data_IF_593018891913
#
_entry.id   IF_593018891913
#
_cell.length_a   1.000
_cell.length_b   1.000
_cell.length_c   1.000
_cell.angle_alpha   90.00
_cell.angle_beta   90.00
_cell.angle_gamma   90.00
#
_symmetry.space_group_name_H-M   'P 1'
#
loop_
_entity.id
_entity.type
_entity.pdbx_description
1 polymer ?
#
# COMPACT_ATOMS: atom_id res chain seq x y z
N UNK A 1 9.06 3.86 -6.30
CA UNK A 1 8.72 3.32 -7.69
C UNK A 1 8.01 2.22 -7.53
N UNK A 2 6.99 1.79 -8.23
CA UNK A 2 6.16 0.60 -7.48
C UNK A 2 6.92 -0.83 -8.45
N UNK A 3 6.77 -1.90 -7.91
CA UNK A 3 7.51 -2.90 -8.58
C UNK A 3 6.35 -3.76 -9.56
N UNK A 4 5.13 -3.86 -8.82
CA UNK A 4 4.09 -4.60 -9.79
C UNK A 4 3.27 -4.09 -9.15
N UNK A 5 1.98 -3.56 -9.60
CA UNK A 5 0.38 -3.30 -9.10
C UNK A 5 -0.14 -4.72 -8.83
N UNK A 6 -1.03 -4.89 -7.95
CA UNK A 6 -1.26 -5.54 -6.93
C UNK A 6 -2.06 -6.80 -8.36
N UNK A 7 -2.72 -6.28 -9.38
CA UNK A 7 -3.81 -6.72 -10.20
C UNK A 7 -3.29 -7.67 -11.01
N UNK A 8 -1.94 -7.37 -11.28
CA UNK A 8 -1.17 -8.85 -11.67
C UNK A 8 -0.34 -9.67 -11.05
N UNK A 9 -0.14 -9.07 -9.57
CA UNK A 9 1.02 -9.86 -8.75
C UNK A 9 0.25 -11.34 -9.20
N UNK A 10 -0.28 -12.22 -8.84
CA UNK A 10 -1.28 -13.50 -9.41
C UNK A 10 -0.41 -14.29 -10.61
N UNK A 11 -0.19 -13.35 -11.56
CA UNK A 11 0.49 -13.07 -12.92
C UNK A 11 1.77 -13.72 -12.83
N UNK A 12 2.61 -14.07 -12.10
CA UNK A 12 3.81 -13.72 -11.65
C UNK A 12 3.98 -15.31 -10.86
N UNK A 13 5.32 -16.21 -10.81
CA UNK A 13 5.70 -16.68 -10.20
C UNK A 13 6.79 -16.04 -9.17
N UNK A 14 6.91 -16.48 -8.07
CA UNK A 14 7.96 -15.99 -7.22
C UNK A 14 9.00 -15.09 -7.91
N UNK A 15 9.89 -16.31 -8.75
CA UNK A 15 11.31 -16.28 -9.45
C UNK A 15 10.35 -15.36 -10.72
N UNK A 16 10.03 -14.53 -11.25
CA UNK A 16 9.68 -13.64 -12.37
C UNK A 16 9.56 -12.34 -11.51
N UNK A 17 8.81 -13.06 -10.41
CA UNK A 17 8.93 -11.18 -9.50
C UNK A 17 10.46 -10.75 -9.09
N UNK A 18 11.15 -11.74 -8.71
CA UNK A 18 12.58 -11.81 -8.08
C UNK A 18 13.31 -10.89 -9.00
N UNK A 19 12.74 -11.57 -10.72
CA UNK A 19 13.83 -10.99 -11.71
C UNK A 19 13.38 -9.79 -11.99
N UNK A 20 12.11 -9.22 -11.90
CA UNK A 20 11.71 -8.05 -12.11
C UNK A 20 12.32 -6.65 -11.16
N UNK A 21 12.11 -7.93 -10.11
CA UNK A 21 12.76 -6.46 -8.99
C UNK A 21 14.20 -6.64 -9.04
N UNK A 22 15.30 -7.26 -9.78
CA UNK A 22 16.51 -7.11 -9.71
C UNK A 22 16.72 -6.20 -11.12
N UNK A 23 15.81 -6.46 -12.18
CA UNK A 23 16.33 -5.63 -13.35
C UNK A 23 15.31 -4.41 -12.91
N UNK A 24 14.55 -3.73 -12.50
CA UNK A 24 14.05 -2.49 -12.16
C UNK A 24 15.13 -2.25 -11.15
N UNK A 25 15.72 -2.69 -10.09
CA UNK A 25 16.43 -1.85 -8.94
C UNK A 25 17.50 -1.26 -9.91
N UNK A 26 18.93 -2.48 -10.87
CA UNK A 26 19.70 -2.20 -11.39
C UNK A 26 19.29 -1.28 -12.57
N UNK A 27 18.06 -0.94 -13.05
CA UNK A 27 17.99 0.01 -13.95
C UNK A 27 17.57 1.53 -13.65
N UNK A 28 17.17 1.17 -12.29
CA UNK A 28 16.20 2.51 -11.68
C UNK A 28 16.88 3.63 -10.80
N UNK A 29 17.95 2.50 -10.09
CA UNK A 29 18.17 2.90 -8.47
C UNK A 29 18.49 4.48 -8.71
N UNK A 30 18.97 4.77 -9.68
CA UNK A 30 19.64 6.47 -9.19
C UNK A 30 18.20 7.42 -9.36
N UNK A 31 17.03 6.34 -9.52
CA UNK A 31 15.79 7.46 -10.22
C UNK A 31 14.64 7.21 -9.40
N UNK A 32 14.95 6.55 -8.60
CA UNK A 32 13.56 5.78 -7.13
C UNK A 32 14.63 6.01 -6.07
N UNK A 33 13.72 6.95 -4.87
CA UNK A 33 14.40 6.97 -3.59
C UNK A 33 13.48 5.75 -3.03
N UNK A 34 12.44 5.17 -2.98
CA UNK A 34 11.67 4.13 -2.49
C UNK A 34 10.67 3.47 -3.42
N UNK A 35 11.02 2.13 -3.10
CA UNK A 35 10.78 1.01 -3.70
C UNK A 35 9.33 0.41 -3.00
N UNK A 36 8.29 0.12 -3.45
CA UNK A 36 7.14 -0.41 -3.08
C UNK A 36 7.43 -1.45 -3.77
N UNK A 37 7.45 -2.71 -2.65
CA UNK A 37 7.75 -4.23 -2.76
C UNK A 37 6.83 -5.02 -2.43
N UNK A 38 5.43 -4.23 -2.55
CA UNK A 38 4.15 -4.72 -2.53
C UNK A 38 2.66 -3.92 -2.78
N UNK A 39 2.16 -4.10 -3.39
CA UNK A 39 0.75 -3.04 -3.76
C UNK A 39 -0.06 -3.79 -3.36
N UNK A 40 -1.11 -3.24 -2.67
CA UNK A 40 -2.13 -4.10 -1.84
C UNK A 40 -2.60 -5.14 -1.21
N UNK A 41 -1.18 -5.88 -0.88
CA UNK A 41 -0.68 -7.08 -0.42
C UNK A 41 -1.43 -8.29 0.21
N UNK A 42 -2.51 -7.52 0.95
CA UNK A 42 -3.94 -7.85 1.67
C UNK A 42 -5.11 -8.61 0.34
N UNK A 43 -5.21 -7.66 -0.40
CA UNK A 43 -5.70 -8.09 -1.31
C UNK A 43 -5.82 -9.13 -1.86
N UNK A 44 -7.65 -9.59 -2.12
CA UNK A 44 -8.34 -10.83 -2.42
C UNK A 44 -8.14 -11.30 -3.61
N UNK A 45 -7.69 -10.54 -4.54
CA UNK A 45 -7.09 -10.92 -5.68
C UNK A 45 -5.99 -11.22 -6.41
N UNK A 46 -4.87 -11.06 -5.05
CA UNK A 46 -3.25 -11.35 -5.64
C UNK A 46 -3.44 -12.55 -5.58
N UNK A 47 -3.92 -13.79 -5.38
CA UNK A 47 -4.14 -15.55 -5.06
C UNK A 47 -3.31 -15.85 -3.63
N UNK A 48 -2.87 -16.92 -3.95
CA UNK A 48 -2.04 -17.30 -2.54
C UNK A 48 -1.50 -16.65 -2.18
N UNK A 49 -1.77 -16.03 -0.61
CA UNK A 49 -1.04 -15.74 0.48
C UNK A 49 0.20 -16.07 0.45
N UNK A 50 0.57 -17.16 0.40
CA UNK A 50 1.60 -17.92 0.57
C UNK A 50 2.95 -17.27 -0.43
N UNK A 51 2.26 -17.33 -1.76
CA UNK A 51 2.94 -16.85 -2.86
C UNK A 51 3.45 -15.51 -2.50
N UNK A 52 2.24 -14.66 -2.00
CA UNK A 52 2.67 -13.57 -2.36
C UNK A 52 3.25 -12.80 -1.50
N UNK A 53 3.39 -13.51 0.03
CA UNK A 53 4.32 -13.30 1.33
C UNK A 53 6.12 -13.64 0.83
N UNK A 54 5.99 -14.81 -0.46
CA UNK A 54 7.21 -15.54 -0.91
C UNK A 54 8.03 -14.04 -1.90
N UNK A 55 7.32 -13.67 -2.85
CA UNK A 55 7.52 -12.39 -3.43
C UNK A 55 7.68 -11.18 -2.80
N UNK A 56 6.81 -10.55 -1.85
CA UNK A 56 7.14 -9.14 -1.06
C UNK A 56 8.36 -9.70 0.02
N UNK A 57 8.75 -10.71 0.47
CA UNK A 57 9.91 -11.39 1.19
C UNK A 57 11.26 -11.36 0.02
N UNK A 58 11.07 -12.05 -0.93
CA UNK A 58 12.34 -11.49 -1.59
C UNK A 58 12.68 -10.14 -1.93
N UNK A 59 11.38 -9.83 -2.74
CA UNK A 59 12.07 -8.07 -2.75
C UNK A 59 12.47 -7.34 -1.77
N UNK A 60 11.76 -7.50 -0.66
CA UNK A 60 12.27 -6.57 0.42
C UNK A 60 13.65 -6.99 0.39
N UNK A 61 14.29 -8.35 0.63
CA UNK A 61 15.59 -8.95 0.83
C UNK A 61 16.74 -8.33 0.08
N UNK A 62 16.37 -8.38 -1.31
CA UNK A 62 16.73 -7.58 -2.70
C UNK A 62 17.22 -5.89 -2.37
N UNK A 63 15.99 -5.63 -2.40
CA UNK A 63 16.10 -4.19 -2.18
C UNK A 63 17.31 -3.65 -0.71
N UNK A 64 17.10 -4.27 0.15
CA UNK A 64 17.45 -4.25 1.65
C UNK A 64 18.94 -4.44 1.37
N UNK A 65 19.99 -5.15 1.21
CA UNK A 65 20.50 -5.58 0.24
C UNK A 65 21.66 -4.62 -0.32
N UNK A 66 20.68 -3.88 -0.75
CA UNK A 66 21.34 -2.40 -1.21
C UNK A 66 21.31 -1.03 -0.31
N UNK A 67 21.26 -1.35 0.92
CA UNK A 67 20.66 -0.29 1.74
C UNK A 67 19.48 0.79 1.17
N UNK A 68 18.89 0.33 0.60
CA UNK A 68 17.78 1.43 -0.60
C UNK A 68 16.32 1.12 0.52
N UNK A 69 15.23 1.96 0.34
CA UNK A 69 14.21 2.10 1.07
C UNK A 69 12.85 1.41 0.24
N UNK A 70 12.53 0.69 1.45
CA UNK A 70 11.41 0.05 1.45
C UNK A 70 9.99 0.57 1.47
N UNK A 71 8.99 0.00 1.13
CA UNK A 71 7.58 0.38 1.04
C UNK A 71 6.67 -0.94 0.47
N UNK A 72 5.51 -1.06 1.70
CA UNK A 72 4.65 -1.49 0.85
C UNK A 72 3.39 -0.79 1.06
N UNK A 73 2.40 -1.44 0.34
CA UNK A 73 0.43 -0.83 0.59
C UNK A 73 -0.20 -2.10 0.60
N UNK A 74 -0.92 -1.73 1.53
CA UNK A 74 -2.11 -2.75 2.41
C UNK A 74 -3.30 -1.41 1.94
N UNK A 75 -3.73 -2.35 1.79
CA UNK A 75 -5.87 -2.33 1.38
C UNK A 75 -6.63 -2.55 2.52
N UNK A 76 -6.46 -1.34 3.11
CA UNK A 76 -7.81 -1.08 3.95
C UNK A 76 -9.65 -1.24 3.44
N UNK A 77 -10.02 -2.40 4.24
CA UNK A 77 -11.46 -3.06 3.63
C UNK A 77 -11.94 -3.27 4.84
N UNK A 78 -11.93 -2.98 6.21
CA UNK A 78 -12.71 -2.80 7.16
C UNK A 78 -13.53 -4.53 7.27
N UNK A 79 -14.83 -4.48 6.99
CA UNK A 79 -15.55 -5.30 6.81
C UNK A 79 -15.91 -5.74 5.49
N UNK A 80 -15.66 -4.89 4.68
CA UNK A 80 -15.94 -5.49 3.22
C UNK A 80 -14.88 -6.38 2.80
N UNK A 81 -14.88 -7.44 2.97
CA UNK A 81 -14.02 -8.48 2.68
C UNK A 81 -14.98 -9.50 2.51
N UNK A 82 -14.54 -10.58 1.15
CA UNK A 82 -15.27 -11.80 1.36
C UNK A 82 -14.99 -12.93 1.95
N UNK A 83 -13.17 -13.20 2.56
CA UNK A 83 -12.32 -13.67 3.23
C UNK A 83 -12.44 -12.93 4.52
N UNK A 84 -12.78 -13.50 5.20
CA UNK A 84 -12.20 -12.59 7.00
C UNK A 84 -10.25 -12.76 7.11
N UNK A 85 -9.78 -13.54 6.36
CA UNK A 85 -8.08 -13.33 6.23
C UNK A 85 -7.59 -12.48 5.94
N UNK A 86 -8.21 -11.78 4.98
CA UNK A 86 -8.03 -10.65 3.97
C UNK A 86 -8.01 -9.40 4.92
N UNK A 87 -8.93 -8.91 6.19
CA UNK A 87 -8.97 -8.16 6.93
C UNK A 87 -7.39 -7.68 6.99
N UNK A 88 -7.46 -6.45 6.76
CA UNK A 88 -6.20 -5.79 6.55
C UNK A 88 -5.39 -5.88 7.52
N UNK A 89 -5.57 -5.90 9.46
CA UNK A 89 -4.71 -5.61 10.49
C UNK A 89 -3.98 -7.21 10.62
N UNK A 90 -5.51 -8.03 10.82
CA UNK A 90 -5.18 -9.85 10.70
C UNK A 90 -4.14 -9.89 9.58
N UNK A 91 -4.42 -9.71 8.27
CA UNK A 91 -3.34 -9.83 7.50
C UNK A 91 -1.91 -9.81 7.84
N UNK A 92 -1.82 -8.65 7.81
CA UNK A 92 -0.70 -7.89 8.44
C UNK A 92 0.22 -8.80 9.37
N UNK A 93 -0.38 -9.10 10.83
CA UNK A 93 -0.46 -9.62 11.86
C UNK A 93 0.15 -10.78 11.90
N UNK A 94 -0.63 -11.70 10.47
CA UNK A 94 -0.53 -12.95 10.74
C UNK A 94 0.34 -13.69 9.49
N UNK A 95 0.60 -12.66 8.57
CA UNK A 95 1.68 -12.83 7.36
C UNK A 95 3.05 -12.03 6.99
N UNK A 96 3.04 -10.89 7.32
CA UNK A 96 4.36 -10.04 7.26
C UNK A 96 5.46 -11.13 8.08
N UNK A 97 6.44 -10.83 7.85
CA UNK A 97 7.40 -11.44 8.45
C UNK A 97 7.96 -10.49 10.01
N UNK A 98 8.15 -11.15 11.13
CA UNK A 98 8.68 -10.24 12.26
C UNK A 98 9.73 -9.00 11.48
N UNK A 99 11.05 -9.58 10.90
CA UNK A 99 11.83 -8.86 10.31
C UNK A 99 11.73 -7.32 9.53
N UNK A 100 10.40 -7.80 8.84
CA UNK A 100 9.71 -6.81 7.77
C UNK A 100 8.85 -6.05 8.59
N UNK A 101 8.20 -6.51 9.46
CA UNK A 101 7.19 -5.39 10.73
C UNK A 101 8.22 -4.52 11.18
N UNK A 102 9.05 -5.05 11.48
CA UNK A 102 10.52 -3.37 11.95
C UNK A 102 11.31 -3.12 11.34
N UNK A 103 11.97 -3.65 9.85
CA UNK A 103 12.42 -3.06 9.13
C UNK A 103 11.92 -2.00 7.72
N UNK A 104 11.03 -2.40 7.38
CA UNK A 104 10.04 -1.87 6.45
C UNK A 104 10.23 -0.09 6.79
N UNK A 105 10.97 0.66 5.84
CA UNK A 105 11.18 2.52 6.12
C UNK A 105 9.70 2.88 6.02
N UNK A 106 8.65 2.47 4.91
CA UNK A 106 7.28 3.11 4.76
C UNK A 106 6.38 2.05 4.62
N UNK A 107 5.19 2.26 5.12
CA UNK A 107 3.75 1.09 5.59
C UNK A 107 2.53 2.28 4.74
N UNK A 108 2.05 1.93 3.63
CA UNK A 108 1.04 3.21 3.22
C UNK A 108 -0.52 2.32 3.21
N UNK A 109 -1.32 2.64 3.07
CA UNK A 109 -2.47 2.03 3.15
C UNK A 109 -3.49 2.75 2.04
N UNK A 110 -3.62 1.98 1.11
CA UNK A 110 -4.55 1.94 -0.23
C UNK A 110 -6.39 2.22 0.56
N UNK A 111 -6.98 2.62 0.37
CA UNK A 111 -8.20 3.09 0.92
C UNK A 111 -9.72 3.97 -0.05
N UNK A 112 -10.29 2.97 -1.02
CA UNK A 112 -12.16 3.36 -1.50
C UNK A 112 -13.11 3.29 -1.35
N UNK A 113 -13.59 4.57 -0.50
CA UNK A 113 -14.52 4.87 -0.06
C UNK A 113 -15.86 3.89 -0.85
N UNK A 114 -15.98 4.25 -2.00
CA UNK A 114 -16.86 3.55 -2.83
C UNK A 114 -17.03 2.18 -2.91
N UNK A 115 -15.29 1.25 -2.70
CA UNK A 115 -15.60 0.04 -2.82
C UNK A 115 -16.04 -0.56 -1.28
N UNK A 116 -16.22 0.11 -0.37
CA UNK A 116 -17.00 -0.37 0.87
C UNK A 116 -18.07 0.48 1.65
N UNK A 117 -19.25 0.49 0.73
CA UNK A 117 -20.06 1.51 1.06
C UNK A 117 -20.19 2.68 1.77
N UNK A 118 -19.28 3.39 1.85
CA UNK A 118 -18.70 4.72 1.55
C UNK A 118 -18.47 5.05 2.92
N UNK A 119 -17.76 4.06 3.52
CA UNK A 119 -17.29 3.94 4.81
C UNK A 119 -16.16 4.76 5.26
N UNK A 120 -16.31 5.56 6.06
CA UNK A 120 -15.28 6.55 6.78
C UNK A 120 -14.44 6.05 7.80
N UNK A 121 -13.21 5.85 7.59
CA UNK A 121 -12.33 4.89 9.16
C UNK A 121 -12.57 6.45 10.17
N UNK A 122 -11.92 6.05 11.44
CA UNK A 122 -12.01 6.37 11.82
C UNK A 122 -10.17 6.72 11.90
N UNK A 123 -9.56 7.46 11.40
CA UNK A 123 -8.24 7.43 10.69
C UNK A 123 -7.12 7.24 12.16
N UNK A 124 -7.19 8.56 12.90
CA UNK A 124 -6.31 8.46 14.14
C UNK A 124 -6.33 6.84 14.57
N UNK A 125 -7.43 6.22 14.90
CA UNK A 125 -7.70 4.92 15.20
C UNK A 125 -6.66 4.02 14.80
N UNK A 126 -6.88 4.30 12.83
CA UNK A 126 -6.47 3.08 12.34
C UNK A 126 -5.04 3.57 12.10
N UNK A 127 -4.15 4.53 12.04
CA UNK A 127 -2.91 4.63 11.73
C UNK A 127 -2.44 4.22 13.35
N UNK A 128 -2.96 4.54 14.44
CA UNK A 128 -2.23 4.24 15.36
C UNK A 128 -2.06 2.86 15.66
N UNK A 129 -3.03 2.00 15.46
CA UNK A 129 -3.09 0.56 15.30
C UNK A 129 -1.91 -0.12 14.23
N UNK A 130 -1.57 0.81 12.94
CA UNK A 130 -0.75 0.58 12.20
C UNK A 130 0.48 0.91 13.04
N UNK A 131 0.58 1.55 13.51
CA UNK A 131 2.05 2.05 14.14
C UNK A 131 2.36 0.87 15.20
N UNK A 132 1.75 0.37 16.00
CA UNK A 132 1.62 -0.46 17.12
C UNK A 132 2.37 -1.97 15.86
N UNK A 133 1.59 -2.29 14.86
CA UNK A 133 2.38 -3.06 14.34
C UNK A 133 3.74 -2.82 13.13
N UNK A 134 4.22 -1.66 12.93
CA UNK A 134 5.10 -0.96 12.08
C UNK A 134 5.82 -0.21 12.93
N UNK A 135 6.29 -0.34 13.83
CA UNK A 135 6.62 1.22 14.83
C UNK A 135 7.37 1.75 14.22
N UNK A 136 8.17 1.50 13.33
CA UNK A 136 9.88 2.11 12.82
C UNK A 136 9.15 2.74 11.76
N UNK A 137 8.49 2.57 10.59
CA UNK A 137 7.84 2.73 9.44
C UNK A 137 7.28 4.25 9.48
N UNK A 138 7.29 4.80 8.16
CA UNK A 138 6.98 6.28 8.18
C UNK A 138 5.42 5.69 7.74
N UNK A 139 4.06 6.22 8.05
CA UNK A 139 3.11 5.42 7.52
C UNK A 139 2.41 7.01 6.81
N UNK A 140 1.64 5.93 6.00
CA UNK A 140 1.02 7.82 5.33
C UNK A 140 -0.46 6.62 4.61
N UNK A 141 -0.83 7.62 3.81
CA UNK A 141 -2.04 7.01 2.66
C UNK A 141 -1.47 6.71 1.16
N UNK A 142 -1.19 6.25 0.55
CA UNK A 142 -0.47 5.28 -0.67
C UNK A 142 -1.48 5.68 -2.07
N UNK A 143 -2.64 5.58 -1.59
CA UNK A 143 -3.66 5.75 -2.60
C UNK A 143 -5.44 5.93 -1.79
N UNK A 144 -6.40 7.06 -2.50
CA UNK A 144 -7.40 7.05 -2.21
C UNK A 144 -8.02 7.95 -2.80
N UNK A 145 -9.15 7.60 -3.38
CA UNK A 145 -9.84 8.08 -4.89
C UNK A 145 -11.27 7.77 -4.61
N UNK A 146 -12.23 8.89 -6.03
CA UNK A 146 -13.50 8.03 -5.84
C UNK A 146 -13.67 7.92 -7.86
N UNK A 147 -14.90 7.35 -8.40
CA UNK A 147 -15.05 7.15 -9.13
C UNK A 147 -16.24 8.16 -9.37
N UNK A 148 -16.81 8.63 -8.82
CA UNK A 148 -17.84 9.71 -8.68
C UNK A 148 -17.34 10.95 -8.74
N UNK A 149 -17.47 10.85 -10.29
CA UNK A 149 -17.02 12.90 -10.50
C UNK A 149 -17.65 13.47 -9.62
N UNK A 150 -19.18 13.60 -8.82
CA UNK A 150 -19.76 15.01 -8.10
C UNK A 150 -19.13 15.10 -6.65
N UNK A 151 -18.47 13.81 -6.20
CA UNK A 151 -17.89 13.60 -5.05
C UNK A 151 -16.43 13.95 -4.87
N UNK A 152 -15.64 13.61 -5.79
CA UNK A 152 -14.40 14.33 -5.89
C UNK A 152 -13.94 15.04 -5.35
N UNK A 153 -14.40 16.49 -5.13
CA UNK A 153 -13.99 17.26 -4.86
C UNK A 153 -13.97 17.51 -2.77
N UNK A 154 -15.00 16.44 -2.84
CA UNK A 154 -15.42 16.46 -0.89
C UNK A 154 -14.72 15.60 -0.70
N UNK A 155 -14.28 14.36 -1.05
CA UNK A 155 -13.17 13.50 -0.93
C UNK A 155 -11.89 13.83 -0.94
N UNK A 156 -11.38 14.64 -1.57
CA UNK A 156 -10.02 15.36 -2.03
C UNK A 156 -10.06 16.07 -0.27
N UNK A 157 -10.60 17.09 -0.22
CA UNK A 157 -10.75 17.98 1.05
C UNK A 157 -10.28 17.08 2.06
N UNK A 158 -11.51 16.60 2.02
CA UNK A 158 -11.60 15.37 3.87
C UNK A 158 -10.38 14.76 3.84
N UNK A 159 -9.56 14.23 2.63
CA UNK A 159 -8.13 13.60 2.91
C UNK A 159 -7.46 14.91 3.04
N UNK A 160 -6.98 15.68 2.14
CA UNK A 160 -6.09 16.77 2.70
C UNK A 160 -5.84 17.52 4.18
N UNK A 161 -7.13 17.76 4.29
CA UNK A 161 -7.37 18.17 6.24
C UNK A 161 -7.60 17.42 6.76
N UNK A 162 -7.09 16.33 6.94
CA UNK A 162 -7.13 15.30 7.93
C UNK A 162 -5.70 15.76 8.38
N UNK A 163 -5.78 15.65 10.10
CA UNK A 163 -5.13 15.64 11.16
C UNK A 163 -4.78 14.26 11.92
N UNK A 164 -3.69 13.81 11.46
CA UNK A 164 -3.42 13.18 12.44
C UNK A 164 -1.65 12.73 13.40
N UNK A 165 -2.33 12.59 14.18
CA UNK A 165 -1.17 12.65 15.19
C UNK A 165 -0.46 11.45 15.64
N UNK A 166 -0.34 10.05 14.89
CA UNK A 166 0.38 8.99 15.34
C UNK A 166 1.52 9.33 14.55
N UNK A 167 2.33 8.47 15.77
CA UNK A 167 3.38 8.97 15.54
C UNK A 167 4.23 8.25 14.36
N UNK A 168 5.53 9.08 13.77
CA UNK A 168 5.88 8.63 12.21
C UNK A 168 4.73 8.66 11.15
N UNK A 169 3.65 9.11 11.33
CA UNK A 169 2.27 9.60 9.93
C UNK A 169 3.21 10.84 9.32
N UNK A 170 2.61 10.54 8.36
CA UNK A 170 4.17 11.40 7.29
C UNK A 170 3.23 12.45 6.08
N UNK A 171 1.19 12.12 6.46
CA UNK A 171 0.74 12.35 5.49
C UNK A 171 0.66 11.16 3.63
N UNK A 172 1.39 11.88 2.84
CA UNK A 172 1.40 11.24 1.85
C UNK A 172 0.05 10.48 1.02
N UNK A 173 -0.19 11.77 0.55
CA UNK A 173 -1.65 11.40 -0.43
C UNK A 173 -1.41 11.20 -1.73
N UNK A 174 -1.99 10.16 -2.19
CA UNK A 174 -1.95 9.37 -3.59
C UNK A 174 -3.23 9.98 -4.37
N UNK A 175 -3.75 11.02 -5.03
CA UNK A 175 -4.60 10.48 -5.21
C UNK A 175 -4.85 10.08 -6.72
N UNK A 176 -5.85 9.16 -6.89
CA UNK A 176 -6.03 8.65 -7.98
C UNK A 176 -6.42 9.31 -9.07
N UNK A 177 -5.75 10.08 -9.79
CA UNK A 177 -6.10 10.43 -10.99
C UNK A 177 -6.78 9.60 -12.28
N UNK A 178 -7.98 9.47 -12.50
CA UNK A 178 -8.28 9.05 -14.30
C UNK A 178 -8.41 10.11 -15.01
N UNK A 179 -8.90 9.19 -16.57
CA UNK A 179 -8.02 10.43 -17.50
C UNK A 179 -9.50 12.11 -17.65
N UNK A 180 -10.11 11.45 -16.50
CA UNK A 180 -11.15 12.63 -16.77
C UNK A 180 -10.97 13.71 -14.76
N UNK A 181 -10.17 13.06 -14.52
CA UNK A 181 -9.87 13.90 -13.42
C UNK A 181 -9.04 15.19 -13.62
N UNK A 182 -8.27 15.15 -14.65
CA UNK A 182 -7.32 16.34 -16.13
C UNK A 182 -8.11 16.81 -16.74
N UNK A 183 -9.48 16.58 -16.80
CA UNK A 183 -10.12 16.74 -18.40
C UNK A 183 -10.85 18.44 -17.54
N UNK A 184 -9.76 19.40 -17.29
CA UNK A 184 -10.31 20.86 -17.13
C UNK A 184 -10.67 21.54 -18.28
N UNK A 185 -12.11 21.61 -18.94
CA UNK A 185 -12.43 22.39 -19.66
C UNK A 185 -12.05 24.00 -18.92
N UNK A 186 -10.98 24.29 -19.28
CA UNK A 186 -10.84 25.51 -19.54
C UNK A 186 -12.18 26.68 -20.19
#
# INVERSE_FOLDING_TARGET
GELLDSYYMNQYTTQQYTDRVNEYYNTLCSKVDIWEIGNEINGEWLGNTTDVVAKMTSAYNIIKSHNAKTAITLYYNYNCWSNPQNEMFRWAIQNIPANMKSGLDYVWVSYYEDDCNNYQPNWQRMMDSLHTIFPNSKLGIGECGTSIVSQKTQYMQRYYKMNITTPNFKGGYFWRSNRRDCSTSI
#
